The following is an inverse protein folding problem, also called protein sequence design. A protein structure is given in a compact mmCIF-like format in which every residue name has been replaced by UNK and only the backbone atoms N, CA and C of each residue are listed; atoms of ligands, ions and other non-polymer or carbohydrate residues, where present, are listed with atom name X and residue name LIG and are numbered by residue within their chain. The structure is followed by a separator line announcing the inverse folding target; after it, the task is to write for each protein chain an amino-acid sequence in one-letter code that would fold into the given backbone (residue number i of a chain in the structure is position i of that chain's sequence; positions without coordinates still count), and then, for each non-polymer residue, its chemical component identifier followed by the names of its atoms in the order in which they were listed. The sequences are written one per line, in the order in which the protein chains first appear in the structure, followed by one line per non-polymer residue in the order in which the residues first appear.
data_IF_420982268156
#
_entry.id   IF_420982268156
#
_cell.length_a   1.000
_cell.length_b   1.000
_cell.length_c   1.000
_cell.angle_alpha   90.00
_cell.angle_beta   90.00
_cell.angle_gamma   90.00
#
_symmetry.space_group_name_H-M   'P 1'
#
loop_
_entity.id
_entity.type
_entity.pdbx_description
1 polymer ?
#
# COMPACT_ATOMS: atom_id res chain seq x y z
N UNK A 1 -0.65 -14.47 26.51
CA UNK A 1 -1.07 -13.94 27.76
C UNK A 1 0.45 -12.95 27.87
N UNK A 2 -0.33 -11.57 27.64
CA UNK A 2 0.76 -10.11 28.11
C UNK A 2 0.57 -9.81 28.93
N UNK A 3 1.74 -8.74 29.47
CA UNK A 3 1.00 -8.02 30.92
C UNK A 3 -0.14 -7.24 31.06
N UNK A 4 -1.46 -8.09 31.62
CA UNK A 4 -2.63 -7.79 31.69
C UNK A 4 -3.36 -7.54 30.55
N UNK A 5 -2.94 -8.24 29.56
CA UNK A 5 -4.50 -8.23 28.17
C UNK A 5 -4.02 -9.97 27.65
N UNK A 6 -5.11 -10.15 27.04
CA UNK A 6 -5.28 -11.50 26.16
C UNK A 6 -5.42 -10.92 24.59
N UNK A 7 -5.98 -9.77 24.14
CA UNK A 7 -5.59 -9.65 22.93
C UNK A 7 -4.87 -8.66 22.30
N UNK A 8 -5.44 -6.98 23.01
CA UNK A 8 -4.82 -5.72 22.92
C UNK A 8 -4.10 -5.23 24.42
N UNK A 9 -3.47 -4.48 23.97
CA UNK A 9 -2.59 -4.27 24.71
C UNK A 9 -2.92 -3.03 25.84
N UNK A 10 -2.92 -3.13 26.71
CA UNK A 10 -3.41 -2.05 28.00
C UNK A 10 -3.19 -0.49 27.44
N UNK A 11 -3.85 0.33 26.76
CA UNK A 11 -3.27 1.86 26.80
C UNK A 11 -2.88 2.56 25.42
N UNK A 12 -3.28 0.91 24.39
CA UNK A 12 -2.68 2.07 22.66
C UNK A 12 -3.87 2.50 22.85
N UNK A 13 -3.63 3.35 21.77
CA UNK A 13 -4.95 3.91 21.38
C UNK A 13 -5.51 3.01 19.91
N UNK A 14 -7.04 2.87 20.11
CA UNK A 14 -7.45 2.20 19.47
C UNK A 14 -7.24 2.54 17.93
N UNK A 15 -7.25 3.80 17.61
CA UNK A 15 -7.00 4.56 16.34
C UNK A 15 -5.76 4.24 15.68
N UNK A 16 -4.44 3.95 16.49
CA UNK A 16 -2.99 3.73 16.79
C UNK A 16 -3.14 2.18 16.34
N UNK A 17 -3.62 1.41 16.85
CA UNK A 17 -3.80 0.13 16.39
C UNK A 17 -4.28 -0.16 14.71
N UNK A 18 -5.35 -0.05 14.89
CA UNK A 18 -6.00 0.07 13.62
C UNK A 18 -5.29 0.60 12.98
N UNK A 19 -4.60 1.72 13.34
CA UNK A 19 -3.83 2.20 11.91
C UNK A 19 -2.76 1.59 11.30
N UNK A 20 -2.44 1.05 12.02
CA UNK A 20 -1.09 -0.42 12.47
C UNK A 20 -1.85 -1.47 11.79
N UNK A 21 -2.70 -1.90 11.57
CA UNK A 21 -3.23 -3.13 10.82
C UNK A 21 -3.61 -2.85 9.76
N UNK A 22 -4.27 -1.34 9.57
CA UNK A 22 -4.42 -1.05 7.95
C UNK A 22 -2.81 -0.74 7.26
N UNK A 23 -2.33 -0.19 7.89
CA UNK A 23 -0.81 -0.57 7.41
C UNK A 23 -0.07 -1.74 7.57
N UNK A 24 -0.97 -2.44 7.76
CA UNK A 24 0.39 -3.78 8.02
C UNK A 24 0.59 -4.35 5.95
N UNK A 25 1.62 -3.88 6.00
CA UNK A 25 1.15 -4.50 4.75
C UNK A 25 0.88 -3.26 3.20
N UNK A 26 1.35 -3.16 2.52
CA UNK A 26 0.83 -2.19 1.33
C UNK A 26 -0.86 -2.00 1.38
N UNK A 27 -0.93 -1.36 2.50
CA UNK A 27 -2.37 -0.86 2.77
C UNK A 27 -3.14 -0.11 2.06
N UNK A 28 -3.87 0.19 1.41
CA UNK A 28 -5.20 1.22 0.62
C UNK A 28 -4.89 1.31 -0.62
N UNK A 29 -4.75 2.21 -0.95
CA UNK A 29 -4.56 2.44 -2.56
C UNK A 29 -3.30 1.37 -3.68
N UNK A 30 -2.51 1.55 -2.67
CA UNK A 30 -1.19 0.64 -2.82
C UNK A 30 -1.25 -1.03 -3.71
N UNK A 31 -2.33 -1.52 -2.79
CA UNK A 31 -2.77 -2.69 -3.38
C UNK A 31 -3.16 -2.79 -4.59
N UNK A 32 -4.22 -2.06 -5.02
CA UNK A 32 -4.68 -1.50 -6.34
C UNK A 32 -3.14 -1.29 -7.45
N UNK A 33 -2.34 -0.83 -6.79
CA UNK A 33 -1.25 0.33 -7.56
C UNK A 33 -0.32 -1.40 -8.01
N UNK A 34 -0.86 -2.42 -7.76
CA UNK A 34 0.35 -3.81 -7.77
C UNK A 34 -0.49 -4.10 -9.85
N UNK A 35 -1.77 -3.54 -9.84
CA UNK A 35 -2.19 -3.75 -11.23
C UNK A 35 -1.56 -3.47 -12.46
N UNK A 36 -0.48 -1.94 -11.66
CA UNK A 36 0.03 -1.13 -13.16
C UNK A 36 1.39 -1.41 -12.89
N UNK A 37 1.81 -2.27 -12.23
CA UNK A 37 3.41 -3.08 -12.30
C UNK A 37 3.08 -3.93 -13.23
N UNK A 38 2.34 -5.18 -12.97
CA UNK A 38 1.65 -5.97 -13.54
C UNK A 38 1.49 -5.74 -15.00
N UNK A 39 0.65 -4.99 -15.63
CA UNK A 39 0.56 -4.05 -16.52
C UNK A 39 2.03 -3.38 -17.34
N UNK A 40 2.80 -2.93 -16.57
CA UNK A 40 3.86 -2.26 -17.36
C UNK A 40 4.75 -3.18 -17.70
N UNK A 41 4.66 -4.45 -16.78
CA UNK A 41 5.76 -5.49 -16.91
C UNK A 41 5.83 -6.29 -18.37
N UNK A 42 4.07 -5.94 -18.82
CA UNK A 42 3.70 -7.09 -19.60
C UNK A 42 3.25 -8.36 -19.21
N UNK A 43 3.28 -8.57 -17.58
CA UNK A 43 2.55 -10.07 -17.03
C UNK A 43 1.34 -10.29 -18.00
N UNK A 44 0.98 -11.67 -18.74
CA UNK A 44 -0.10 -11.95 -18.41
C UNK A 44 -1.02 -10.96 -19.85
N UNK A 45 -2.38 -10.68 -19.39
CA UNK A 45 -2.92 -9.82 -20.26
C UNK A 45 -2.09 -8.26 -20.08
N UNK A 46 -1.61 -8.11 -19.21
CA UNK A 46 -0.89 -6.61 -19.29
C UNK A 46 0.31 -6.20 -20.90
N UNK A 47 0.39 -7.34 -21.12
CA UNK A 47 1.24 -7.11 -23.00
C UNK A 47 0.68 -6.24 -23.71
N UNK A 48 -0.93 -6.26 -23.92
CA UNK A 48 -1.49 -5.48 -24.37
C UNK A 48 -1.87 -3.74 -24.25
N UNK A 49 -1.10 -3.56 -23.18
CA UNK A 49 -2.02 -2.27 -22.78
C UNK A 49 -0.59 -1.09 -22.78
N UNK A 50 0.34 -0.72 -23.44
CA UNK A 50 1.48 -0.33 -23.75
C UNK A 50 1.44 0.27 -22.33
N UNK A 51 2.37 1.24 -22.44
CA UNK A 51 3.44 1.61 -20.85
C UNK A 51 3.45 3.10 -20.57
N UNK A 52 3.51 3.84 -19.64
CA UNK A 52 3.69 5.27 -19.61
C UNK A 52 5.37 5.34 -19.92
N UNK A 53 5.74 5.94 -21.02
CA UNK A 53 7.22 6.07 -21.60
C UNK A 53 7.62 7.20 -20.55
N UNK A 54 8.62 7.72 -20.23
CA UNK A 54 9.68 9.06 -19.90
C UNK A 54 9.45 9.83 -21.06
N UNK A 55 9.05 11.06 -20.74
CA UNK A 55 9.09 11.94 -21.44
C UNK A 55 10.09 12.30 -21.75
N UNK A 56 11.30 12.59 -21.70
CA UNK A 56 12.70 12.59 -22.03
C UNK A 56 13.49 11.71 -23.11
N UNK A 57 12.56 10.81 -23.07
CA UNK A 57 12.98 9.20 -23.98
C UNK A 57 12.49 9.23 -25.58
N UNK A 58 11.05 10.54 -25.53
CA UNK A 58 10.99 10.42 -27.25
C UNK A 58 9.61 9.39 -27.35
N UNK A 59 9.92 8.09 -27.02
CA UNK A 59 9.04 6.91 -27.38
C UNK A 59 7.73 6.75 -27.12
N UNK A 60 6.83 7.14 -28.08
CA UNK A 60 5.23 7.15 -27.52
C UNK A 60 4.73 5.31 -27.83
N UNK A 61 4.45 4.66 -27.05
CA UNK A 61 4.06 3.61 -26.77
C UNK A 61 2.33 3.47 -27.44
N UNK A 62 1.53 3.05 -27.86
CA UNK A 62 -0.40 3.41 -27.91
C UNK A 62 -0.23 2.88 -26.28
N UNK A 63 -1.17 3.53 -25.44
CA UNK A 63 -1.73 3.47 -24.33
C UNK A 63 -3.30 2.93 -24.33
N UNK A 64 -3.41 1.67 -23.64
CA UNK A 64 -5.03 1.45 -24.08
C UNK A 64 -5.21 1.08 -21.87
N UNK A 65 -5.89 2.06 -21.28
CA UNK A 65 -6.45 2.22 -20.67
C UNK A 65 -7.31 1.09 -20.43
N UNK A 66 -8.03 0.37 -20.83
CA UNK A 66 -9.00 -0.90 -21.09
C UNK A 66 -8.39 -1.92 -21.24
N UNK A 67 -8.88 -2.82 -20.37
CA UNK A 67 -8.45 -4.28 -19.80
C UNK A 67 -8.63 -4.80 -21.75
N UNK A 68 -7.33 -5.70 -21.87
CA UNK A 68 -8.21 -6.80 -22.54
C UNK A 68 -8.18 -8.07 -22.32
N UNK A 69 -9.14 -9.24 -23.29
CA UNK A 69 -9.49 -10.38 -22.69
C UNK A 69 -9.15 -11.10 -23.68
N UNK A 70 -9.63 -12.33 -23.61
CA UNK A 70 -9.28 -13.27 -24.59
C UNK A 70 -10.61 -14.24 -24.69
N UNK A 71 -10.48 -15.29 -25.95
CA UNK A 71 -11.15 -16.05 -25.94
C UNK A 71 -11.73 -17.44 -25.08
N UNK A 72 -13.01 -17.63 -24.55
CA UNK A 72 -12.58 -18.76 -22.89
C UNK A 72 -13.03 -19.77 -24.19
N UNK A 73 -11.62 -20.55 -24.14
CA UNK A 73 -11.28 -22.28 -24.36
C UNK A 73 -10.13 -22.24 -24.05
N UNK A 74 -10.15 -23.94 -23.71
CA UNK A 74 -9.25 -24.74 -22.92
C UNK A 74 -8.18 -24.39 -22.26
N UNK A 75 -7.32 -24.13 -24.08
CA UNK A 75 -5.97 -23.55 -24.00
C UNK A 75 -5.31 -22.58 -22.90
N UNK A 76 -6.49 -21.07 -23.67
CA UNK A 76 -6.17 -20.18 -22.66
C UNK A 76 -6.66 -20.43 -21.42
N UNK A 77 -7.54 -20.53 -21.10
CA UNK A 77 -7.98 -21.12 -19.29
C UNK A 77 -6.80 -21.80 -18.64
N UNK A 78 -6.15 -23.20 -19.31
CA UNK A 78 -5.15 -23.35 -18.85
C UNK A 78 -3.36 -22.81 -18.75
N UNK A 79 -3.25 -21.55 -19.34
CA UNK A 79 -2.43 -20.48 -19.50
C UNK A 79 -2.90 -19.94 -18.57
N UNK A 80 -4.40 -19.38 -18.28
CA UNK A 80 -3.97 -18.13 -16.93
C UNK A 80 -3.99 -18.88 -15.97
N UNK A 81 -4.60 -20.23 -15.93
CA UNK A 81 -4.16 -21.24 -14.29
C UNK A 81 -3.18 -21.05 -14.11
N UNK A 82 -2.21 -21.86 -14.83
CA UNK A 82 -0.68 -21.43 -14.84
C UNK A 82 -0.05 -20.13 -14.37
N UNK A 83 -0.55 -19.38 -14.96
CA UNK A 83 0.22 -17.71 -14.58
C UNK A 83 -0.15 -17.19 -13.42
N UNK A 84 -2.18 -18.04 -13.27
CA UNK A 84 -2.66 -17.19 -11.80
C UNK A 84 -2.05 -17.93 -10.51
N UNK A 85 -1.45 -19.42 -10.88
CA UNK A 85 -0.82 -20.35 -10.20
C UNK A 85 0.49 -19.86 -9.42
N UNK A 86 1.46 -19.01 -10.85
CA UNK A 86 3.03 -18.54 -10.43
C UNK A 86 2.54 -17.40 -9.81
N UNK A 87 2.11 -16.20 -9.96
CA UNK A 87 1.61 -14.73 -9.72
C UNK A 87 1.63 -15.18 -8.00
N UNK A 88 0.33 -16.41 -7.83
CA UNK A 88 -0.18 -16.50 -6.57
C UNK A 88 1.79 -17.04 -5.25
N UNK A 89 2.13 -18.07 -6.10
CA UNK A 89 3.25 -18.09 -5.30
C UNK A 89 4.33 -17.16 -5.07
N UNK A 90 4.50 -16.46 -6.31
CA UNK A 90 5.95 -15.29 -5.82
C UNK A 90 5.06 -14.45 -4.97
N UNK A 91 3.52 -13.74 -4.77
CA UNK A 91 3.20 -12.98 -3.87
C UNK A 91 3.49 -13.85 -2.53
N UNK A 92 3.09 -14.89 -2.37
CA UNK A 92 2.50 -15.38 -1.17
C UNK A 92 4.73 -15.41 -0.60
N UNK A 93 5.86 -15.84 -1.37
CA UNK A 93 7.16 -16.05 -0.89
C UNK A 93 7.29 -14.31 -0.90
N UNK A 94 7.44 -13.65 -1.82
CA UNK A 94 8.26 -12.33 -1.79
C UNK A 94 7.12 -10.95 -1.44
N UNK A 95 5.92 -11.43 -1.08
CA UNK A 95 4.99 -10.13 -0.40
C UNK A 95 5.05 -10.56 1.26
N UNK A 96 4.19 -12.36 1.11
CA UNK A 96 3.64 -12.37 2.63
C UNK A 96 4.69 -12.75 3.49
N UNK A 97 5.71 -13.94 3.32
CA UNK A 97 6.68 -14.72 3.61
C UNK A 97 7.70 -13.52 4.37
N UNK A 98 8.74 -12.88 3.19
CA UNK A 98 9.33 -12.13 3.38
C UNK A 98 9.06 -11.01 4.23
N UNK A 99 7.53 -10.31 4.21
CA UNK A 99 7.09 -9.83 4.82
C UNK A 99 7.04 -9.73 6.25
N UNK A 100 6.29 -10.96 6.80
CA UNK A 100 6.02 -11.12 7.72
C UNK A 100 7.76 -12.00 8.87
N UNK A 101 8.35 -12.12 7.87
CA UNK A 101 9.72 -13.02 8.70
C UNK A 101 10.56 -11.32 8.77
N UNK A 102 10.37 -10.70 7.89
CA UNK A 102 10.97 -8.96 8.36
C UNK A 102 10.19 -8.32 9.55
N UNK A 103 8.88 -7.97 9.59
CA UNK A 103 8.34 -7.93 10.77
C UNK A 103 8.59 -8.49 11.98
N UNK A 104 8.93 -9.85 12.21
CA UNK A 104 8.82 -10.80 13.39
C UNK A 104 9.98 -10.14 13.74
N UNK A 105 11.69 -10.34 12.77
CA UNK A 105 12.70 -9.17 13.39
C UNK A 105 12.84 -7.98 13.61
N UNK A 106 11.76 -7.08 13.21
CA UNK A 106 12.27 -5.80 13.60
C UNK A 106 11.53 -5.94 14.99
N UNK A 107 10.21 -6.97 14.92
CA UNK A 107 9.70 -6.83 16.14
C UNK A 107 10.02 -7.07 17.16
N UNK A 108 11.15 -8.10 16.71
CA UNK A 108 12.10 -8.39 17.70
C UNK A 108 13.56 -7.55 18.22
N UNK A 109 13.82 -7.17 17.17
CA UNK A 109 15.02 -5.85 17.77
C UNK A 109 14.70 -4.71 18.10
N UNK A 110 13.28 -4.44 18.27
CA UNK A 110 12.26 -3.51 18.81
C UNK A 110 12.89 -3.57 20.71
N UNK A 111 12.06 -5.05 20.68
CA UNK A 111 11.67 -5.69 21.96
C UNK A 111 13.18 -6.08 22.69
N UNK A 112 14.12 -6.55 21.73
CA UNK A 112 15.85 -6.73 22.64
C UNK A 112 16.08 -5.06 22.78
N UNK A 113 16.04 -4.38 21.78
CA UNK A 113 16.98 -2.95 22.19
C UNK A 113 16.31 -2.04 23.26
N UNK A 114 14.92 -1.75 22.55
CA UNK A 114 14.39 -0.52 23.21
C UNK A 114 13.01 -0.71 24.70
N UNK A 115 12.66 -2.24 24.78
CA UNK A 115 10.79 -2.56 24.96
C UNK A 115 11.84 -1.99 26.86
N UNK A 116 10.69 -1.56 26.99
CA UNK A 116 10.41 -0.76 28.89
C UNK A 116 11.17 0.41 28.66
N UNK A 117 11.96 1.08 27.61
CA UNK A 117 12.73 2.30 27.78
C UNK A 117 11.55 3.67 28.11
N UNK A 118 11.78 4.07 29.14
CA UNK A 118 10.94 5.19 29.34
C UNK A 118 10.87 6.35 28.27
N UNK A 119 12.35 6.45 27.46
CA UNK A 119 12.17 7.74 26.77
C UNK A 119 11.65 7.40 25.16
N UNK A 120 10.86 6.19 25.11
CA UNK A 120 10.45 5.37 24.12
C UNK A 120 8.90 5.34 23.99
N UNK A 121 8.29 6.89 24.25
CA UNK A 121 6.95 6.75 24.16
C UNK A 121 6.10 6.69 22.99
N UNK A 122 6.56 7.43 21.82
CA UNK A 122 6.06 7.46 20.58
C UNK A 122 6.95 8.12 19.35
N UNK A 123 6.93 8.12 17.84
CA UNK A 123 7.39 8.63 16.90
C UNK A 123 8.93 8.27 16.70
N UNK A 124 9.47 8.71 15.96
CA UNK A 124 10.90 8.50 14.76
C UNK A 124 11.82 8.54 16.67
N UNK A 125 11.65 9.18 17.37
CA UNK A 125 12.73 9.08 18.62
C UNK A 125 13.23 7.32 18.55
N UNK A 126 12.38 6.19 18.57
CA UNK A 126 12.03 5.24 18.56
C UNK A 126 13.62 4.45 18.02
N UNK A 127 13.94 4.96 17.26
CA UNK A 127 14.74 4.51 15.95
C UNK A 127 15.85 4.56 16.30
N UNK A 128 15.64 5.90 16.98
CA UNK A 128 17.55 6.37 17.87
C UNK A 128 17.82 5.72 18.82
N UNK A 129 16.90 5.85 19.43
CA UNK A 129 17.32 5.07 21.01
C UNK A 129 17.53 3.48 20.12
N UNK A 130 16.92 2.80 19.40
CA UNK A 130 17.35 1.46 18.68
C UNK A 130 18.81 1.12 18.22
N UNK A 131 18.63 2.37 17.54
CA UNK A 131 20.29 2.77 16.57
C UNK A 131 21.51 2.86 17.62
N UNK A 132 20.78 3.99 19.15
CA UNK A 132 22.00 3.88 20.24
C UNK A 132 22.18 2.60 21.16
N UNK A 133 21.17 1.78 21.17
CA UNK A 133 20.91 0.78 21.83
C UNK A 133 22.24 -0.68 20.78
N UNK A 134 21.87 -0.42 19.71
CA UNK A 134 22.78 -1.18 18.99
C UNK A 134 24.34 -0.62 18.99
N UNK A 135 24.40 0.46 18.66
CA UNK A 135 25.99 0.69 18.91
C UNK A 135 26.56 0.49 20.20
N UNK A 136 25.61 0.51 21.55
CA UNK A 136 26.17 0.21 22.55
C UNK A 136 26.68 -1.36 22.86
N UNK A 137 25.83 -2.41 22.37
CA UNK A 137 25.93 -3.65 22.95
C UNK A 137 26.45 -4.28 21.43
N UNK A 138 26.73 -3.84 20.28
CA UNK A 138 27.59 -3.91 19.17
C UNK A 138 28.47 -3.36 19.09
N UNK A 139 28.96 -2.68 17.77
CA UNK A 139 30.12 -1.43 17.69
C UNK A 139 29.13 -0.43 17.91
N UNK A 140 30.01 0.65 17.10
CA UNK A 140 29.37 2.18 17.42
C UNK A 140 29.29 2.33 15.85
N UNK A 141 29.74 1.96 14.89
CA UNK A 141 29.40 2.21 13.24
C UNK A 141 27.84 1.44 13.53
N UNK A 142 27.72 0.14 13.48
CA UNK A 142 26.55 -0.36 13.11
C UNK A 142 25.20 0.34 13.79
N UNK A 143 24.80 1.12 14.80
CA UNK A 143 24.26 1.87 14.69
C UNK A 143 23.73 2.81 14.12
N UNK A 144 25.01 3.80 13.62
CA UNK A 144 24.77 4.40 12.25
C UNK A 144 24.29 3.89 10.95
N UNK A 145 25.24 3.29 10.45
CA UNK A 145 24.20 1.68 9.26
C UNK A 145 23.04 1.35 9.64
N UNK A 146 22.30 0.97 10.64
CA UNK A 146 21.18 1.29 10.60
C UNK A 146 20.13 2.32 10.57
N UNK A 147 20.85 3.62 11.16
CA UNK A 147 20.26 4.88 10.52
C UNK A 147 20.18 5.18 8.91
N UNK A 148 20.98 4.95 8.45
CA UNK A 148 21.08 5.36 6.76
C UNK A 148 20.28 3.76 6.73
N UNK A 149 20.14 2.40 6.64
CA UNK A 149 19.65 1.80 6.11
C UNK A 149 18.09 2.31 6.53
N UNK A 150 17.60 2.37 7.40
CA UNK A 150 16.27 2.76 7.84
C UNK A 150 15.70 3.66 7.04
N UNK A 151 16.85 4.90 6.56
CA UNK A 151 16.57 6.46 5.70
C UNK A 151 16.43 5.93 4.18
N UNK A 152 17.02 5.18 4.13
CA UNK A 152 17.47 4.64 2.16
C UNK A 152 15.94 3.97 2.26
N UNK A 153 15.37 3.19 3.16
CA UNK A 153 14.39 1.94 2.93
C UNK A 153 13.11 3.21 2.89
N UNK A 154 13.40 4.00 3.65
CA UNK A 154 11.92 4.95 3.61
C UNK A 154 11.87 5.99 2.64
N UNK A 155 13.34 6.22 2.12
CA UNK A 155 13.03 7.14 1.02
C UNK A 155 12.38 6.03 -0.44
N UNK A 156 13.05 4.59 -0.41
CA UNK A 156 12.75 3.62 -1.39
C UNK A 156 10.83 3.61 -1.34
N UNK A 157 10.63 3.52 -0.13
CA UNK A 157 8.87 4.03 0.24
C UNK A 157 8.10 4.55 -0.37
N UNK A 158 8.86 5.92 -0.16
CA UNK A 158 7.89 7.38 -0.38
C UNK A 158 7.99 7.61 -2.29
N UNK A 159 9.42 6.64 -3.25
CA UNK A 159 8.99 6.75 -4.00
C UNK A 159 8.34 5.84 -4.93
N UNK A 160 8.25 4.80 -4.27
CA UNK A 160 6.89 3.60 -4.78
C UNK A 160 5.62 4.00 -4.64
N UNK A 161 5.31 4.98 -3.38
CA UNK A 161 4.08 5.67 -2.91
C UNK A 161 3.66 6.77 -3.93
N UNK A 162 4.77 7.80 -4.30
CA UNK A 162 4.52 8.98 -5.55
C UNK A 162 4.58 8.51 -6.75
N UNK A 163 5.59 7.42 -7.28
CA UNK A 163 4.75 6.68 -8.84
C UNK A 163 3.65 6.14 -8.42
N UNK A 164 3.49 5.41 -7.73
CA UNK A 164 1.94 4.76 -7.83
C UNK A 164 0.76 5.68 -8.07
N UNK A 165 0.67 6.76 -7.19
CA UNK A 165 -0.23 7.52 -6.80
C UNK A 165 -0.23 8.52 -8.18
N UNK A 166 0.54 8.87 -8.62
CA UNK A 166 0.52 9.98 -10.14
C UNK A 166 0.22 9.11 -11.00
N UNK A 167 0.51 7.55 -10.93
CA UNK A 167 -0.27 6.68 -12.21
C UNK A 167 -1.61 6.54 -11.85
N UNK A 168 -2.13 6.54 -10.48
CA UNK A 168 -4.02 6.26 -10.47
C UNK A 168 -4.01 7.64 -10.78
N UNK A 169 -4.22 8.54 -10.45
CA UNK A 169 -4.07 10.08 -10.29
C UNK A 169 -4.13 10.30 -12.05
N UNK A 170 -3.24 10.20 -12.49
CA UNK A 170 -3.45 10.15 -13.87
C UNK A 170 -4.03 9.41 -15.11
N UNK A 171 -4.19 8.69 -14.73
CA UNK A 171 -5.28 7.14 -15.39
C UNK A 171 -6.79 8.08 -15.48
N UNK A 172 -7.21 8.00 -13.59
CA UNK A 172 -8.11 8.25 -13.42
C UNK A 172 -8.79 9.94 -14.03
N UNK A 173 -7.87 10.99 -14.03
CA UNK A 173 -8.21 11.95 -14.69
C UNK A 173 -8.43 11.61 -16.23
N UNK A 174 -7.85 10.83 -16.91
CA UNK A 174 -8.03 10.90 -18.23
C UNK A 174 -9.17 9.56 -18.52
N UNK A 175 -9.93 9.04 -17.26
CA UNK A 175 -11.27 7.65 -17.60
C UNK A 175 -12.13 8.81 -17.22
N UNK A 176 -11.81 10.05 -16.00
CA UNK A 176 -12.98 10.59 -15.99
C UNK A 176 -13.59 11.37 -16.89
N UNK A 177 -12.45 12.14 -17.99
CA UNK A 177 -13.07 13.08 -18.91
C UNK A 177 -12.26 12.78 -20.19
N UNK A 178 -12.81 12.06 -20.76
CA UNK A 178 -11.68 11.28 -22.39
C UNK A 178 -11.64 12.52 -23.54
N UNK A 179 -12.88 13.32 -23.26
CA UNK A 179 -12.93 14.63 -24.54
C UNK A 179 -12.21 15.31 -24.20
N UNK A 180 -11.74 15.71 -22.44
CA UNK A 180 -10.75 16.93 -22.19
C UNK A 180 -9.23 16.65 -22.15
N UNK A 181 -9.28 15.39 -21.29
CA UNK A 181 -8.08 14.79 -21.38
C UNK A 181 -7.48 13.60 -22.14
N UNK A 182 -6.63 14.05 -23.19
CA UNK A 182 -5.90 12.85 -24.11
C UNK A 182 -5.37 11.97 -23.74
N UNK A 183 -5.52 10.97 -23.56
CA UNK A 183 -4.26 9.45 -23.34
C UNK A 183 -3.19 9.59 -23.67
N UNK A 184 -2.95 10.34 -25.26
CA UNK A 184 -1.39 10.82 -25.40
C UNK A 184 -0.44 11.88 -24.73
N UNK A 185 -1.37 12.63 -23.64
CA UNK A 185 -1.09 13.42 -22.46
C UNK A 185 -0.40 12.65 -21.13
N UNK A 186 -0.82 11.57 -21.24
CA UNK A 186 -0.72 10.49 -19.91
C UNK A 186 0.43 10.86 -19.10
N UNK A 187 1.56 10.99 -19.53
CA UNK A 187 2.75 10.87 -19.59
C UNK A 187 2.78 12.43 -18.67
N UNK A 188 2.77 13.59 -19.22
CA UNK A 188 2.55 14.83 -19.02
C UNK A 188 1.34 14.68 -17.49
N UNK A 189 0.25 14.44 -17.57
CA UNK A 189 -0.60 14.23 -16.40
C UNK A 189 0.55 13.69 -15.01
N UNK A 190 1.38 12.40 -15.31
CA UNK A 190 1.70 11.50 -14.10
C UNK A 190 2.82 12.60 -13.90
N UNK A 191 3.41 13.32 -14.63
CA UNK A 191 4.42 14.39 -13.69
C UNK A 191 3.79 15.57 -13.19
N UNK A 192 3.17 16.03 -13.53
CA UNK A 192 2.05 17.32 -12.89
C UNK A 192 1.36 16.49 -11.28
N UNK A 193 1.20 15.22 -11.63
CA UNK A 193 0.44 14.81 -10.29
C UNK A 193 1.62 14.74 -9.12
N UNK A 194 3.12 14.08 -9.72
CA UNK A 194 4.16 14.13 -8.73
C UNK A 194 4.64 15.32 -8.14
N UNK A 195 4.51 16.09 -8.81
CA UNK A 195 5.19 17.68 -8.67
C UNK A 195 4.19 18.19 -7.61
N UNK A 196 2.97 18.08 -7.59
CA UNK A 196 2.08 18.52 -6.79
C UNK A 196 1.93 17.63 -5.77
N UNK A 197 2.13 16.36 -5.47
CA UNK A 197 2.59 15.34 -4.21
C UNK A 197 3.57 16.53 -3.89
N UNK A 198 4.81 16.39 -4.24
CA UNK A 198 6.08 16.75 -3.71
C UNK A 198 6.17 18.66 -3.18
N UNK A 199 4.98 19.18 -4.02
CA UNK A 199 4.65 20.81 -3.64
C UNK A 199 3.81 20.65 -2.16
N UNK A 200 2.94 19.75 -2.25
CA UNK A 200 1.81 19.45 -0.80
C UNK A 200 2.67 19.04 0.22
N UNK A 201 3.43 18.29 0.17
CA UNK A 201 4.81 17.28 1.14
C UNK A 201 5.49 19.23 2.07
N UNK A 202 6.35 19.18 0.56
CA UNK A 202 6.62 20.73 1.14
C UNK A 202 6.20 21.65 1.85
N UNK A 203 5.17 22.02 1.48
CA UNK A 203 3.80 23.01 2.09
C UNK A 203 3.15 22.59 3.56
N UNK A 204 3.21 20.99 3.74
CA UNK A 204 2.71 20.50 4.41
C UNK A 204 4.23 21.25 5.92
N UNK A 205 5.18 20.53 5.93
CA UNK A 205 6.36 20.87 6.30
C UNK A 205 6.82 22.25 6.63
N UNK A 206 6.71 22.68 5.91
CA UNK A 206 6.66 24.40 5.99
C UNK A 206 5.41 25.01 7.10
N UNK A 207 4.67 24.00 7.02
CA UNK A 207 2.99 24.77 7.83
C UNK A 207 3.56 24.19 9.50
N UNK A 208 4.49 23.71 9.43
CA UNK A 208 5.23 23.37 11.03
C UNK A 208 4.53 22.08 11.62
N UNK A 209 4.10 21.08 10.50
CA UNK A 209 3.67 19.87 10.99
C UNK A 209 5.12 18.79 11.11
N UNK A 210 5.57 18.85 12.16
CA UNK A 210 6.84 17.84 12.53
C UNK A 210 6.57 16.67 13.14
N UNK A 211 5.51 15.99 13.62
CA UNK A 211 5.31 14.90 14.19
C UNK A 211 4.37 13.84 13.23
N UNK A 212 5.38 12.80 13.00
CA UNK A 212 5.03 12.40 11.65
C UNK A 212 3.43 10.99 11.82
N UNK A 213 3.35 10.57 13.62
CA UNK A 213 2.07 9.73 14.15
C UNK A 213 1.19 10.39 13.72
N UNK A 214 0.84 11.78 13.49
CA UNK A 214 -0.48 12.28 13.26
C UNK A 214 -1.14 12.37 11.99
N UNK A 215 0.09 12.69 11.00
CA UNK A 215 -0.16 12.10 9.18
C UNK A 215 -0.36 10.95 8.82
N UNK A 216 0.46 9.99 9.47
CA UNK A 216 0.37 8.54 9.06
C UNK A 216 -1.08 8.00 9.81
N UNK A 217 -1.81 7.88 10.93
CA UNK A 217 -3.06 7.68 11.62
C UNK A 217 -3.80 8.04 10.87
N UNK A 218 -4.17 9.50 10.09
CA UNK A 218 -4.67 10.22 9.52
C UNK A 218 -4.81 8.92 8.20
N UNK A 219 -3.45 9.01 7.18
CA UNK A 219 -3.03 8.31 5.93
C UNK A 219 -4.02 7.15 6.33
N UNK A 220 -3.87 6.17 7.60
CA UNK A 220 -4.15 4.65 8.17
C UNK A 220 -5.71 4.84 7.89
N UNK A 221 -6.77 5.38 8.11
CA UNK A 221 -8.08 5.74 8.41
C UNK A 221 -8.05 5.78 7.28
N UNK A 222 -7.88 7.05 6.14
CA UNK A 222 -8.57 7.57 4.98
C UNK A 222 -8.18 5.88 3.98
N UNK A 223 -6.96 5.19 4.54
CA UNK A 223 -6.65 4.12 3.53
C UNK A 223 -7.74 3.03 3.93
N UNK A 224 -7.97 2.86 5.02
CA UNK A 224 -9.00 1.66 5.66
C UNK A 224 -10.84 2.06 4.52
N UNK A 225 -10.82 3.43 4.18
CA UNK A 225 -12.24 4.01 4.26
C UNK A 225 -12.02 3.68 2.59
N UNK A 226 -11.09 3.43 1.76
CA UNK A 226 -10.20 3.22 0.42
C UNK A 226 -10.34 1.78 0.58
N UNK A 227 -10.02 0.87 1.20
CA UNK A 227 -9.74 -0.82 1.00
C UNK A 227 -11.85 -1.43 1.23
N UNK A 228 -12.23 -0.23 2.25
CA UNK A 228 -13.73 -0.92 2.19
C UNK A 228 -14.15 -0.32 0.81
N UNK A 229 -14.59 0.77 0.04
CA UNK A 229 -14.98 0.78 -1.48
C UNK A 229 -14.27 0.09 -2.16
N UNK A 230 -13.13 -0.03 -2.49
CA UNK A 230 -12.76 -1.04 -3.30
C UNK A 230 -12.50 -2.92 -3.13
N UNK A 231 -13.10 -2.95 -2.13
CA UNK A 231 -13.20 -4.45 -2.01
C UNK A 231 -14.38 -4.72 -2.12
N UNK A 232 -15.99 -4.02 -1.71
CA UNK A 232 -16.57 -4.07 -2.47
C UNK A 232 -16.71 -4.05 -4.02
N UNK A 233 -15.80 -3.58 -4.57
CA UNK A 233 -15.72 -3.24 -6.17
C UNK A 233 -15.46 -4.88 -6.64
N UNK A 234 -14.15 -4.96 -5.79
CA UNK A 234 -13.37 -6.25 -6.30
C UNK A 234 -14.49 -6.97 -6.37
N UNK A 235 -15.12 -7.61 -5.23
CA UNK A 235 -16.36 -8.45 -4.83
C UNK A 235 -17.67 -8.14 -5.98
N UNK A 236 -17.84 -7.61 -6.76
CA UNK A 236 -18.32 -6.96 -7.62
C UNK A 236 -17.86 -7.28 -9.18
N UNK A 237 -16.67 -7.17 -9.05
CA UNK A 237 -15.87 -7.26 -10.47
C UNK A 237 -15.41 -9.09 -10.97
N UNK A 238 -15.37 -9.29 -10.14
CA UNK A 238 -15.02 -11.09 -10.12
C UNK A 238 -16.03 -11.99 -10.07
N UNK A 239 -17.22 -11.42 -9.32
CA UNK A 239 -18.62 -12.24 -9.77
C UNK A 239 -19.81 -11.63 -11.04
N UNK A 240 -19.74 -10.52 -11.37
CA UNK A 240 -20.29 -10.08 -12.42
C UNK A 240 -19.66 -10.15 -13.87
N UNK A 241 -18.66 -9.48 -13.66
CA UNK A 241 -17.84 -9.31 -15.30
C UNK A 241 -16.70 -10.20 -15.54
N UNK A 242 -16.31 -10.90 -14.58
CA UNK A 242 -15.38 -12.08 -14.84
C UNK A 242 -16.14 -13.30 -15.68
N UNK A 243 -15.74 -13.98 -16.63
CA UNK A 243 -16.47 -15.16 -17.18
C UNK A 243 -16.07 -16.64 -16.11
N UNK A 244 -17.01 -17.54 -15.90
CA UNK A 244 -17.37 -18.39 -14.99
C UNK A 244 -15.85 -18.98 -14.65
N UNK A 245 -15.44 -19.76 -15.87
CA UNK A 245 -13.76 -20.19 -15.88
C UNK A 245 -12.70 -19.26 -15.19
N UNK A 246 -13.21 -18.33 -14.98
CA UNK A 246 -11.49 -16.90 -14.86
C UNK A 246 -11.63 -16.58 -13.02
N UNK A 247 -13.22 -16.75 -12.14
CA UNK A 247 -13.28 -16.23 -11.14
C UNK A 247 -12.41 -17.06 -10.02
N UNK A 248 -12.52 -16.57 -9.05
CA UNK A 248 -11.85 -17.00 -7.78
C UNK A 248 -12.40 -17.70 -7.23
N UNK A 249 -11.90 -18.61 -5.98
CA UNK A 249 -12.51 -19.56 -5.42
C UNK A 249 -13.30 -18.87 -4.39
N UNK A 250 -14.64 -19.86 -4.39
CA UNK A 250 -15.22 -19.18 -3.29
C UNK A 250 -14.52 -18.65 -1.67
N UNK A 251 -13.93 -19.53 -1.18
CA UNK A 251 -13.06 -18.93 -0.30
C UNK A 251 -12.22 -17.70 0.02
N UNK A 252 -11.89 -17.01 -1.55
CA UNK A 252 -11.20 -16.13 -1.96
C UNK A 252 -11.97 -15.25 -1.79
N UNK A 253 -13.57 -15.28 -2.27
CA UNK A 253 -14.66 -14.38 -2.78
C UNK A 253 -14.78 -13.99 -1.02
N UNK A 254 -14.98 -15.39 0.10
CA UNK A 254 -15.31 -15.13 1.30
C UNK A 254 -14.36 -13.90 2.05
N UNK A 255 -13.12 -14.74 2.17
CA UNK A 255 -12.25 -14.01 2.38
C UNK A 255 -12.28 -12.19 2.29
N UNK A 256 -11.81 -11.96 0.94
CA UNK A 256 -12.41 -10.71 0.40
C UNK A 256 -13.63 -9.80 0.66
N UNK A 257 -15.07 -10.97 1.40
CA UNK A 257 -16.16 -10.32 2.04
C UNK A 257 -15.61 -9.91 3.05
N UNK A 258 -15.04 -10.74 3.72
CA UNK A 258 -14.74 -10.36 5.54
C UNK A 258 -13.79 -9.21 5.78
N UNK A 259 -12.67 -9.18 4.75
CA UNK A 259 -11.92 -7.81 4.17
C UNK A 259 -12.77 -6.24 4.39
N UNK A 260 -13.90 -6.54 3.49
CA UNK A 260 -14.91 -5.79 3.22
C UNK A 260 -15.77 -5.57 4.49
N UNK A 261 -16.49 -6.32 5.47
CA UNK A 261 -16.82 -6.02 6.63
C UNK A 261 -16.10 -5.88 7.82
N UNK A 262 -14.57 -5.87 7.57
CA UNK A 262 -14.00 -5.36 8.31
C UNK A 262 -13.42 -4.25 8.09
N UNK A 263 -13.25 -3.34 7.19
CA UNK A 263 -12.60 -2.28 6.86
C UNK A 263 -14.28 -1.56 7.40
N UNK A 264 -15.03 -1.73 6.53
CA UNK A 264 -16.46 -1.19 6.63
C UNK A 264 -16.69 -0.85 7.64
N UNK A 265 -17.01 -1.71 8.55
CA UNK A 265 -17.17 -1.39 10.69
C UNK A 265 -16.29 -0.71 10.82
N UNK A 266 -14.53 -0.75 10.99
CA UNK A 266 -13.63 -0.19 11.05
C UNK A 266 -13.91 1.63 10.93
N UNK A 267 -14.11 1.45 9.58
CA UNK A 267 -14.74 3.13 8.90
C UNK A 267 -15.96 3.84 10.28
N UNK A 268 -16.80 3.25 9.51
CA UNK A 268 -18.17 3.56 10.58
C UNK A 268 -17.70 3.95 11.99
N UNK A 269 -17.14 3.21 12.73
CA UNK A 269 -16.40 2.75 14.04
C UNK A 269 -15.75 4.26 14.02
N UNK A 270 -14.72 4.68 13.10
CA UNK A 270 -13.78 5.75 13.34
C UNK A 270 -15.06 7.18 13.28
N UNK A 271 -15.62 6.96 12.15
CA UNK A 271 -16.54 8.50 12.59
C UNK A 271 -17.34 8.34 13.43
N UNK A 272 -17.79 7.18 13.98
CA UNK A 272 -18.68 7.79 15.06
C UNK A 272 -18.15 8.14 16.07
N UNK A 273 -16.94 7.60 16.42
CA UNK A 273 -15.79 8.07 17.34
C UNK A 273 -15.43 9.44 17.19
N UNK A 274 -15.07 9.80 16.36
CA UNK A 274 -14.87 11.33 15.98
C UNK A 274 -15.69 12.31 15.88
N UNK A 275 -16.76 11.81 15.42
CA UNK A 275 -18.18 12.76 15.38
C UNK A 275 -19.00 12.61 17.18
N UNK A 276 -18.65 12.20 18.03
CA UNK A 276 -18.20 12.34 19.33
C UNK A 276 -17.71 13.00 19.72
N UNK A 277 -16.30 13.37 19.30
CA UNK A 277 -16.05 14.29 20.04
C UNK A 277 -15.95 16.28 19.39
N UNK A 278 -16.86 15.76 18.16
CA UNK A 278 -17.15 17.33 17.83
C UNK A 278 -18.99 17.72 18.19
N UNK A 279 -19.20 17.03 19.14
CA UNK A 279 -20.29 17.64 19.72
C UNK A 279 -20.30 17.36 20.95
#
# INVERSE_FOLDING_TARGET
KGDGFWFLPVGLPFATFLGALAYAGAGGNLNLAQSFYVKEKGYGMGKFSGRITNILRGNSEDIKLEGTTFNVNKDNVDRFNTWWKRINIEHALLFWLTGAFTMVLLSLLAFSTVFADPGVETGINFLIHEAAAIARQTFPFLGTIFLVMAGVMLFGTQFAVFGSNSRIASENLVIANREKFQITSLPKYFYIFLWVQIFAGIAIFAAGFTEPLGLIVIGAVMNAFSMFIYSGMLLLLNSSILSKPLRPSPFRLIAVGLAFLFYGGFSVYTIFQNLQKLI
#
